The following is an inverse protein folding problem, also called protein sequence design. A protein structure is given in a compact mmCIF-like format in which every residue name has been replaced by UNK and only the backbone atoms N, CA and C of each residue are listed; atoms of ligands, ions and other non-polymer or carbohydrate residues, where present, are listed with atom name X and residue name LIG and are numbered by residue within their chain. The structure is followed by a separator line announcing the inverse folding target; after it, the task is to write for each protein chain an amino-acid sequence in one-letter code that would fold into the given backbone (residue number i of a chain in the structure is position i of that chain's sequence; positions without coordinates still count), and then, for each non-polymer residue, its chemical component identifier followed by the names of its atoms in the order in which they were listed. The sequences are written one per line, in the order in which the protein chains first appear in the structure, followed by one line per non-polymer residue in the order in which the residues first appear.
data_IF_239097114148
#
_entry.id   IF_239097114148
#
_cell.length_a   1.000
_cell.length_b   1.000
_cell.length_c   1.000
_cell.angle_alpha   90.00
_cell.angle_beta   90.00
_cell.angle_gamma   90.00
#
_symmetry.space_group_name_H-M   'P 1'
#
loop_
_entity.id
_entity.type
_entity.pdbx_description
1 polymer ?
#
# COMPACT_ATOMS: atom_id res chain seq x y z
N UNK A 1 -20.50 16.02 10.54
CA UNK A 1 -19.58 14.95 9.87
C UNK A 1 -18.35 16.19 9.61
N UNK A 2 -17.42 15.67 9.55
CA UNK A 2 -16.12 16.90 9.42
C UNK A 2 -15.62 16.91 8.14
N UNK A 3 -15.23 17.80 7.54
CA UNK A 3 -14.41 17.35 5.98
C UNK A 3 -13.14 17.57 6.71
N UNK A 4 -12.05 16.84 5.40
CA UNK A 4 -10.80 16.79 5.72
C UNK A 4 -10.44 17.12 4.20
N UNK A 5 -9.04 17.49 4.06
CA UNK A 5 -8.73 17.79 2.72
C UNK A 5 -7.06 17.82 3.08
N UNK A 6 -6.37 16.85 2.30
CA UNK A 6 -5.11 16.86 2.39
C UNK A 6 -4.47 15.71 1.38
N UNK A 7 -3.30 15.49 1.95
CA UNK A 7 -2.03 14.33 0.99
C UNK A 7 -1.25 13.35 2.20
N UNK A 8 -1.52 12.06 1.64
CA UNK A 8 -0.61 11.19 2.31
C UNK A 8 -0.14 10.55 1.44
N UNK A 9 1.57 10.91 1.72
CA UNK A 9 2.30 10.24 0.94
C UNK A 9 2.80 8.36 1.92
N UNK A 10 2.79 7.67 1.43
CA UNK A 10 2.80 6.10 1.76
C UNK A 10 3.81 5.61 1.01
N UNK A 11 4.77 4.79 1.78
CA UNK A 11 6.35 4.59 0.95
C UNK A 11 5.67 2.66 1.41
N UNK A 12 6.55 1.89 0.72
CA UNK A 12 5.98 0.24 0.14
C UNK A 12 7.31 0.42 0.07
N UNK A 13 7.90 -0.88 0.74
CA UNK A 13 9.37 -1.25 0.74
C UNK A 13 8.84 -3.07 0.56
N UNK A 14 9.60 -3.94 -0.02
CA UNK A 14 9.34 -5.06 -0.40
C UNK A 14 10.90 -6.05 -0.50
N UNK A 15 11.01 -7.55 -0.13
CA UNK A 15 12.04 -8.11 -0.34
C UNK A 15 11.32 -9.10 -1.17
N UNK A 16 11.92 -10.20 -2.02
CA UNK A 16 11.83 -10.79 -2.57
C UNK A 16 10.84 -11.16 -3.06
N UNK A 17 10.02 -9.93 -3.81
CA UNK A 17 8.67 -10.15 -4.51
C UNK A 17 9.25 -11.17 -6.19
N UNK A 18 8.33 -11.65 -6.24
CA UNK A 18 8.21 -12.24 -7.68
C UNK A 18 7.42 -12.32 -8.67
N UNK A 19 7.45 -11.55 -9.28
CA UNK A 19 7.29 -10.97 -10.39
C UNK A 19 7.61 -11.69 -11.92
N UNK A 20 6.96 -11.84 -12.66
CA UNK A 20 6.96 -12.11 -13.68
C UNK A 20 7.64 -10.87 -14.80
N UNK A 21 8.69 -11.56 -15.58
CA UNK A 21 9.33 -10.27 -16.37
C UNK A 21 8.58 -10.62 -17.69
N UNK A 22 8.25 -9.80 -18.76
CA UNK A 22 7.74 -9.60 -19.96
C UNK A 22 6.86 -8.72 -20.08
N UNK A 23 6.09 -8.43 -21.36
CA UNK A 23 4.79 -8.14 -21.29
C UNK A 23 4.48 -6.50 -21.42
N UNK A 24 4.92 -5.87 -20.67
CA UNK A 24 4.64 -4.69 -20.41
C UNK A 24 4.10 -4.68 -18.96
N UNK A 25 4.35 -5.80 -18.31
CA UNK A 25 2.64 -5.85 -17.13
C UNK A 25 3.38 -5.86 -15.88
N UNK A 26 5.10 -6.07 -15.85
CA UNK A 26 5.95 -6.06 -14.65
C UNK A 26 5.63 -4.90 -13.48
N UNK A 27 5.90 -3.82 -14.09
CA UNK A 27 5.31 -2.01 -13.41
C UNK A 27 3.54 -2.07 -12.45
N UNK A 28 2.54 -2.82 -13.17
CA UNK A 28 1.10 -3.27 -12.84
C UNK A 28 1.31 -3.94 -11.83
N UNK A 29 1.82 -5.48 -11.84
CA UNK A 29 1.96 -6.57 -11.09
C UNK A 29 2.46 -5.64 -9.93
N UNK A 30 3.77 -5.20 -10.12
CA UNK A 30 4.24 -4.54 -8.72
C UNK A 30 3.34 -3.51 -8.09
N UNK A 31 2.39 -2.59 -8.98
CA UNK A 31 1.95 -1.44 -7.95
C UNK A 31 0.71 -2.30 -7.27
N UNK A 32 0.32 -3.54 -7.95
CA UNK A 32 -0.97 -3.68 -7.27
C UNK A 32 -0.55 -4.55 -5.93
N UNK A 33 0.48 -5.40 -5.81
CA UNK A 33 0.48 -6.20 -4.96
C UNK A 33 1.13 -5.10 -3.55
N UNK A 34 1.77 -3.99 -4.34
CA UNK A 34 1.75 -2.71 -3.11
C UNK A 34 0.62 -2.15 -2.69
N UNK A 35 -0.08 -2.18 -3.71
CA UNK A 35 -1.62 -1.53 -3.09
C UNK A 35 -2.28 -2.53 -2.12
N UNK A 36 -2.47 -3.95 -2.58
CA UNK A 36 -2.91 -4.66 -1.85
C UNK A 36 -1.99 -4.79 -0.49
N UNK A 37 -1.29 -4.59 -0.16
CA UNK A 37 -0.81 -4.89 0.95
C UNK A 37 -0.82 -4.03 1.96
N UNK A 38 -1.06 -2.15 1.13
CA UNK A 38 -1.22 -0.93 1.82
C UNK A 38 -2.56 -0.88 2.55
N UNK A 39 -3.76 -1.69 1.67
CA UNK A 39 -4.82 -2.19 2.31
C UNK A 39 -5.23 -3.21 3.36
N UNK A 40 -4.41 -4.25 3.05
CA UNK A 40 -4.37 -5.32 3.88
C UNK A 40 -3.87 -4.80 5.34
N UNK A 41 -2.74 -4.29 5.27
CA UNK A 41 -2.27 -3.89 6.59
C UNK A 41 -2.91 -2.10 7.23
N UNK A 42 -3.78 -1.41 6.50
CA UNK A 42 -4.65 -0.81 7.26
C UNK A 42 -5.48 -1.11 8.31
N UNK A 43 -5.98 -0.41 9.68
CA UNK A 43 -6.33 -0.21 10.81
C UNK A 43 -7.93 -0.95 10.31
N UNK A 44 -8.44 -0.20 9.20
CA UNK A 44 -9.60 -0.96 8.68
C UNK A 44 -10.01 -1.94 7.72
N UNK A 45 -9.36 -2.48 7.35
CA UNK A 45 -9.16 -3.85 6.39
C UNK A 45 -10.22 -4.82 6.90
N UNK A 46 -10.67 -5.10 6.09
CA UNK A 46 -11.71 -6.77 6.12
C UNK A 46 -10.96 -7.92 5.62
N UNK A 47 -9.42 -7.76 5.17
CA UNK A 47 -8.79 -8.66 4.60
C UNK A 47 -8.43 -9.78 6.14
N UNK A 48 -8.39 -10.88 6.18
CA UNK A 48 -8.14 -11.97 6.88
C UNK A 48 -6.16 -11.48 6.99
N UNK A 49 -5.88 -11.48 8.10
CA UNK A 49 -4.63 -11.67 8.44
C UNK A 49 -3.99 -12.43 7.54
N UNK A 50 -4.16 -13.61 7.55
CA UNK A 50 -3.08 -14.73 6.63
C UNK A 50 -3.01 -14.09 5.00
N UNK A 51 -3.43 -12.86 4.47
CA UNK A 51 -2.94 -12.05 3.28
C UNK A 51 -1.84 -11.28 3.52
N UNK A 52 -1.71 -10.76 4.64
CA UNK A 52 -0.63 -9.93 5.38
C UNK A 52 0.74 -10.32 5.18
N UNK A 53 1.66 -9.96 3.95
CA UNK A 53 3.09 -10.46 3.55
C UNK A 53 4.01 -10.08 4.68
N UNK A 54 4.65 -10.13 5.67
CA UNK A 54 5.81 -9.88 6.07
C UNK A 54 6.86 -8.98 5.17
N UNK A 55 7.07 -9.92 4.29
CA UNK A 55 7.97 -8.93 2.95
C UNK A 55 7.74 -7.62 2.77
N UNK A 56 6.70 -7.20 3.19
CA UNK A 56 6.36 -5.52 2.74
C UNK A 56 6.41 -4.90 4.11
N UNK A 57 7.08 -3.84 3.91
CA UNK A 57 6.71 -3.34 4.63
C UNK A 57 6.04 -1.63 4.32
N UNK A 58 4.94 -0.99 4.86
CA UNK A 58 4.46 0.06 5.08
C UNK A 58 4.87 1.26 6.09
N UNK A 59 5.14 2.48 5.21
CA UNK A 59 5.45 3.42 6.27
C UNK A 59 4.69 4.37 5.39
N UNK A 60 4.60 5.37 6.57
CA UNK A 60 3.68 6.67 6.40
C UNK A 60 5.00 7.80 6.57
N UNK A 61 5.40 8.97 5.07
CA UNK A 61 6.45 9.08 5.56
C UNK A 61 5.93 10.79 5.47
N UNK A 62 4.51 11.18 4.97
CA UNK A 62 4.01 12.64 5.16
C UNK A 62 2.39 12.44 5.38
N UNK A 63 1.79 13.25 6.80
CA UNK A 63 0.60 13.01 6.33
C UNK A 63 0.27 14.68 6.38
N UNK A 64 -0.30 15.44 5.46
CA UNK A 64 -0.32 16.73 5.29
C UNK A 64 -1.94 17.00 5.33
N UNK A 65 -2.96 16.40 6.50
CA UNK A 65 -4.50 16.25 6.33
C UNK A 65 -4.81 17.79 7.55
N UNK A 66 -5.73 18.50 6.89
CA UNK A 66 -6.43 19.57 7.60
C UNK A 66 -7.90 19.75 7.60
N UNK A 67 -8.16 19.77 8.39
CA UNK A 67 -9.93 20.00 9.16
C UNK A 67 -10.25 21.38 7.84
N UNK A 68 -11.54 21.01 6.97
CA UNK A 68 -12.36 21.90 6.35
C UNK A 68 -13.21 23.07 7.73
#
# INVERSE_FOLDING_TARGET
MANFNGKVTIEVTFKNMNVPVGFGMTDAIIYHNCSEQIYAKSPWTKISRSIKNDNFKINVLKKDIKWD
#
